data_IF_937833460650
#
_entry.id   IF_937833460650
#
_cell.length_a   1.000
_cell.length_b   1.000
_cell.length_c   1.000
_cell.angle_alpha   90.00
_cell.angle_beta   90.00
_cell.angle_gamma   90.00
#
_symmetry.space_group_name_H-M   'P 1'
#
loop_
_entity.id
_entity.type
_entity.pdbx_description
1 polymer ?
#
# COMPACT_ATOMS: atom_id res chain seq x y z
N UNK A 1 16.78 -33.54 59.67
CA UNK A 1 17.69 -33.58 58.35
C UNK A 1 17.19 -34.04 57.41
N UNK A 2 17.29 -33.58 55.94
CA UNK A 2 16.63 -33.52 54.54
C UNK A 2 15.20 -33.13 54.86
N UNK A 3 15.07 -31.78 54.46
CA UNK A 3 13.48 -31.57 53.92
C UNK A 3 13.37 -31.27 52.39
N UNK A 4 12.67 -32.45 51.35
CA UNK A 4 13.50 -32.20 49.62
C UNK A 4 12.07 -31.08 49.64
N UNK A 5 12.56 -29.80 49.09
CA UNK A 5 11.16 -29.02 48.59
C UNK A 5 11.46 -29.36 46.81
N UNK A 6 10.00 -29.79 46.32
CA UNK A 6 9.56 -30.02 45.07
C UNK A 6 8.81 -28.37 44.50
N UNK A 7 9.58 -27.97 43.71
CA UNK A 7 8.89 -26.90 42.71
C UNK A 7 8.44 -27.56 41.54
N UNK A 8 6.80 -27.13 41.71
CA UNK A 8 5.84 -27.45 40.40
C UNK A 8 6.42 -26.20 39.68
N UNK A 9 6.74 -26.29 38.76
CA UNK A 9 6.42 -25.44 37.49
C UNK A 9 4.98 -25.73 36.48
N UNK A 10 3.88 -24.76 37.01
CA UNK A 10 2.92 -24.96 35.67
C UNK A 10 3.10 -23.67 34.91
N UNK A 11 3.02 -24.16 33.63
CA UNK A 11 3.42 -23.74 32.66
C UNK A 11 1.61 -23.31 31.94
N UNK A 12 1.29 -22.19 32.34
CA UNK A 12 -0.26 -22.27 31.49
C UNK A 12 -0.16 -20.59 30.79
N UNK A 13 -0.85 -20.94 29.54
CA UNK A 13 -1.42 -19.49 28.57
C UNK A 13 -0.02 -18.24 28.44
N UNK A 14 -0.11 -17.94 27.08
CA UNK A 14 -1.15 -17.21 25.94
C UNK A 14 -1.25 -17.77 25.01
N UNK A 15 -2.39 -18.26 24.19
CA UNK A 15 -3.54 -17.47 24.23
C UNK A 15 -3.44 -16.20 23.09
N UNK A 16 -3.16 -16.75 21.70
CA UNK A 16 -3.85 -15.93 20.86
C UNK A 16 -4.71 -15.66 20.57
N UNK A 17 -4.74 -14.03 20.59
CA UNK A 17 -5.94 -13.17 20.30
C UNK A 17 -5.68 -12.76 18.69
N UNK A 18 -7.15 -13.16 18.06
CA UNK A 18 -7.42 -13.11 17.06
C UNK A 18 -8.01 -11.76 17.06
N UNK A 19 -7.40 -10.72 17.00
CA UNK A 19 -8.40 -9.20 16.52
C UNK A 19 -9.03 -9.51 15.73
N UNK A 20 -10.57 -9.53 16.24
CA UNK A 20 -11.59 -9.03 15.06
C UNK A 20 -11.42 -7.44 14.18
N UNK A 21 -11.29 -7.19 13.09
CA UNK A 21 -11.37 -6.10 12.52
C UNK A 21 -13.06 -5.84 12.36
N UNK A 22 -12.87 -4.59 13.01
CA UNK A 22 -14.48 -3.74 12.93
C UNK A 22 -14.24 -2.64 11.98
N UNK A 23 -15.01 -4.01 10.92
CA UNK A 23 -15.36 -2.65 9.82
C UNK A 23 -16.73 -1.91 9.96
N UNK A 24 -16.24 -0.47 10.00
CA UNK A 24 -17.05 0.37 10.09
C UNK A 24 -16.65 1.15 8.52
N UNK A 25 -18.02 1.08 7.76
CA UNK A 25 -17.47 1.71 6.49
C UNK A 25 -18.97 2.91 6.70
N UNK A 26 -17.92 4.04 6.87
CA UNK A 26 -18.51 5.07 6.11
C UNK A 26 -18.28 5.96 5.52
N UNK A 27 -18.82 5.43 4.22
CA UNK A 27 -18.67 6.56 2.76
C UNK A 27 -19.14 7.46 3.10
N UNK A 28 -17.83 8.97 2.85
CA UNK A 28 -17.76 9.95 2.51
C UNK A 28 -17.09 10.83 1.50
N UNK A 29 -17.49 10.59 -0.11
CA UNK A 29 -16.74 11.53 -0.44
C UNK A 29 -16.73 12.39 -0.82
N UNK A 30 -15.30 12.70 0.21
CA UNK A 30 -15.04 14.62 -0.02
C UNK A 30 -13.84 15.07 -0.73
N UNK A 31 -14.16 15.29 -2.43
CA UNK A 31 -12.76 15.68 -2.91
C UNK A 31 -12.77 16.82 -2.59
N UNK A 32 -11.81 16.99 -1.13
CA UNK A 32 -10.75 18.03 -1.08
C UNK A 32 -9.99 18.23 -1.90
N UNK A 33 -9.31 19.29 -2.58
CA UNK A 33 -8.38 19.69 -3.20
C UNK A 33 -7.53 20.47 -2.10
N UNK A 34 -6.56 19.60 -2.05
CA UNK A 34 -5.44 19.86 -1.43
C UNK A 34 -4.32 20.33 -2.59
N UNK A 35 -4.31 21.79 -2.71
CA UNK A 35 -3.50 22.92 -3.38
C UNK A 35 -2.30 21.68 -2.71
N UNK A 36 -1.15 21.51 -3.42
CA UNK A 36 -0.02 21.02 -3.74
C UNK A 36 1.09 22.35 -3.23
N UNK A 37 1.46 22.28 -2.12
CA UNK A 37 2.29 23.49 -1.80
C UNK A 37 4.01 22.91 -1.93
N UNK A 38 3.99 23.49 -3.25
CA UNK A 38 5.51 23.01 -3.91
C UNK A 38 6.84 24.11 -3.40
N UNK A 39 8.04 23.08 -2.57
CA UNK A 39 9.05 23.81 -2.76
C UNK A 39 9.30 24.33 -3.87
N UNK A 40 10.22 25.32 -4.30
CA UNK A 40 11.12 25.47 -5.69
C UNK A 40 12.40 24.37 -5.68
N UNK A 41 11.97 23.60 -6.56
CA UNK A 41 12.85 22.27 -7.08
C UNK A 41 12.71 22.87 -8.48
N UNK A 42 14.11 22.39 -8.88
CA UNK A 42 14.08 22.83 -10.54
C UNK A 42 14.46 21.35 -11.35
N UNK A 43 12.68 20.71 -11.40
CA UNK A 43 12.68 19.60 -12.33
C UNK A 43 13.17 19.99 -13.85
N UNK A 44 13.63 19.17 -14.23
CA UNK A 44 13.97 19.04 -16.24
C UNK A 44 13.23 18.26 -16.76
N UNK A 45 12.77 18.23 -17.76
CA UNK A 45 11.97 17.26 -18.02
C UNK A 45 12.91 16.28 -19.26
N UNK A 46 12.05 15.42 -19.76
CA UNK A 46 12.93 14.46 -20.14
C UNK A 46 14.00 14.70 -21.85
N UNK A 47 14.08 15.54 -22.32
CA UNK A 47 14.79 16.93 -22.95
C UNK A 47 15.70 17.43 -22.67
N UNK A 48 15.84 17.39 -21.43
CA UNK A 48 16.65 18.50 -20.35
C UNK A 48 16.10 20.02 -20.79
N UNK A 49 15.10 20.56 -20.64
CA UNK A 49 14.33 21.78 -20.45
C UNK A 49 14.22 21.98 -19.10
N UNK A 50 14.66 22.94 -19.02
CA UNK A 50 14.70 23.24 -17.03
C UNK A 50 12.79 23.75 -16.75
N UNK A 51 12.24 23.21 -16.12
CA UNK A 51 10.97 23.68 -16.24
C UNK A 51 10.06 24.20 -14.86
N UNK A 52 10.20 25.79 -15.31
CA UNK A 52 10.28 27.05 -14.58
C UNK A 52 8.77 27.13 -14.11
N UNK A 53 7.89 26.40 -15.21
CA UNK A 53 6.34 26.61 -14.56
C UNK A 53 5.36 25.84 -15.15
N UNK A 54 5.37 24.70 -14.60
CA UNK A 54 4.18 23.78 -14.93
C UNK A 54 3.27 22.58 -13.66
N UNK A 55 2.37 23.50 -13.20
CA UNK A 55 1.81 22.31 -12.50
C UNK A 55 1.03 21.88 -12.61
N UNK A 56 0.57 21.57 -13.81
CA UNK A 56 -0.56 20.48 -14.02
C UNK A 56 0.21 18.93 -14.36
N UNK A 57 1.50 18.89 -15.04
CA UNK A 57 1.66 17.55 -15.74
C UNK A 57 2.84 16.67 -15.19
N UNK A 58 3.37 17.92 -13.72
CA UNK A 58 4.55 16.84 -12.66
C UNK A 58 3.31 16.28 -11.68
N UNK A 59 3.60 15.01 -11.09
CA UNK A 59 3.22 14.61 -10.12
C UNK A 59 4.05 13.68 -9.09
N UNK A 60 3.53 13.33 -8.15
CA UNK A 60 4.62 12.46 -7.18
C UNK A 60 5.90 13.20 -7.17
N UNK A 61 6.14 14.28 -6.63
CA UNK A 61 7.24 14.47 -6.34
C UNK A 61 8.37 14.42 -5.44
N UNK A 62 9.12 13.64 -5.33
CA UNK A 62 10.14 12.39 -4.58
C UNK A 62 11.47 13.94 -4.37
N UNK A 63 11.39 14.73 -3.36
CA UNK A 63 13.31 15.64 -3.82
C UNK A 63 13.97 14.76 -2.98
N UNK A 64 15.23 15.47 -4.06
CA UNK A 64 17.04 14.80 -3.78
C UNK A 64 17.11 14.97 -2.16
N UNK A 65 17.44 14.24 -1.30
CA UNK A 65 17.90 14.29 0.59
C UNK A 65 19.34 14.09 0.71
N UNK A 66 19.85 14.65 1.41
CA UNK A 66 21.46 14.90 1.61
C UNK A 66 21.86 13.10 1.85
N UNK A 67 20.29 12.38 2.44
CA UNK A 67 21.10 10.69 2.36
C UNK A 67 20.40 9.83 1.34
N UNK A 68 19.91 10.04 0.53
CA UNK A 68 18.92 9.94 -1.13
C UNK A 68 19.41 10.24 -1.97
N UNK A 69 20.34 9.62 -3.04
CA UNK A 69 20.28 10.05 -4.66
C UNK A 69 19.07 10.56 -4.96
N UNK A 70 19.14 11.70 -6.27
CA UNK A 70 18.20 11.68 -6.87
C UNK A 70 16.84 12.30 -6.77
N UNK A 71 15.77 12.71 -7.43
CA UNK A 71 14.69 12.98 -7.44
C UNK A 71 13.94 12.07 -8.50
N UNK A 72 12.42 11.76 -8.08
CA UNK A 72 11.58 10.72 -8.66
C UNK A 72 10.52 11.96 -8.47
N UNK A 73 9.89 11.68 -10.11
CA UNK A 73 8.52 12.21 -10.31
C UNK A 73 8.02 11.44 -11.26
N UNK A 74 6.96 11.79 -11.31
CA UNK A 74 5.74 11.35 -12.49
C UNK A 74 5.44 12.50 -13.61
N UNK A 75 5.73 12.17 -15.01
CA UNK A 75 5.53 13.05 -15.94
C UNK A 75 4.61 12.46 -16.99
N UNK A 76 3.35 13.36 -17.45
CA UNK A 76 2.77 12.24 -18.43
C UNK A 76 2.47 11.00 -18.02
N UNK A 77 2.15 10.29 -17.25
CA UNK A 77 1.87 9.32 -16.47
C UNK A 77 2.84 8.36 -16.73
N UNK A 78 4.54 8.71 -16.44
CA UNK A 78 5.22 7.86 -16.71
C UNK A 78 6.34 8.13 -15.28
N UNK A 79 6.93 7.22 -14.36
CA UNK A 79 7.84 7.42 -13.72
C UNK A 79 9.12 7.79 -13.95
N UNK A 80 9.96 8.96 -13.64
CA UNK A 80 11.03 9.16 -13.83
C UNK A 80 11.83 9.07 -12.54
N UNK A 81 13.37 8.75 -13.48
CA UNK A 81 14.48 8.99 -11.68
C UNK A 81 15.19 10.03 -12.18
N UNK A 82 15.73 11.42 -11.90
CA UNK A 82 16.46 12.09 -12.00
C UNK A 82 17.72 11.94 -10.98
N UNK A 83 19.19 11.48 -11.39
CA UNK A 83 20.00 11.20 -10.92
C UNK A 83 20.72 12.79 -10.38
N UNK A 84 21.58 12.56 -9.32
CA UNK A 84 22.01 13.94 -8.55
C UNK A 84 22.82 14.38 -9.15
N UNK A 85 23.63 15.04 -9.80
CA UNK A 85 24.88 16.14 -10.24
C UNK A 85 25.91 15.37 -9.82
N UNK A 86 26.64 14.66 -10.41
CA UNK A 86 28.21 13.71 -10.42
C UNK A 86 29.56 15.07 -10.83
N UNK A 87 29.60 15.70 -9.71
CA UNK A 87 30.78 16.70 -10.31
C UNK A 87 32.16 15.93 -10.40
N UNK A 88 32.50 16.04 -11.11
CA UNK A 88 33.88 15.16 -11.32
C UNK A 88 34.83 16.16 -11.37
N UNK A 89 36.05 16.40 -11.17
CA UNK A 89 37.20 17.32 -11.55
C UNK A 89 37.74 17.90 -13.05
N UNK A 90 36.97 17.14 -13.76
CA UNK A 90 37.56 17.33 -15.15
C UNK A 90 36.57 17.48 -16.09
N UNK A 91 34.90 17.06 -15.53
CA UNK A 91 34.32 17.22 -16.48
C UNK A 91 32.26 17.12 -15.65
N UNK A 92 31.93 17.79 -15.92
CA UNK A 92 30.27 18.08 -15.46
C UNK A 92 29.47 17.56 -16.56
N UNK A 93 29.04 16.41 -16.56
CA UNK A 93 28.19 15.60 -17.61
C UNK A 93 26.54 15.98 -16.98
N UNK A 94 25.98 16.70 -17.54
CA UNK A 94 24.75 16.58 -17.23
C UNK A 94 24.10 15.79 -17.01
N UNK A 95 22.81 15.42 -15.65
CA UNK A 95 22.38 14.13 -15.74
C UNK A 95 20.77 14.32 -16.14
N UNK A 96 20.73 13.36 -16.66
CA UNK A 96 19.61 12.73 -17.58
C UNK A 96 18.59 11.96 -16.92
N UNK A 97 16.99 12.65 -17.15
CA UNK A 97 15.97 11.53 -16.63
C UNK A 97 15.98 10.34 -17.06
N UNK A 98 15.59 9.67 -16.26
CA UNK A 98 15.87 7.59 -16.72
C UNK A 98 14.44 7.57 -16.17
N UNK A 99 13.26 6.69 -17.57
CA UNK A 99 12.08 6.39 -17.09
C UNK A 99 12.64 5.18 -16.64
N UNK A 100 11.34 4.88 -15.20
CA UNK A 100 11.47 4.36 -14.12
C UNK A 100 10.50 2.82 -14.61
N UNK A 101 10.87 1.69 -14.82
CA UNK A 101 10.03 0.25 -15.34
C UNK A 101 9.45 0.13 -14.45
N UNK A 102 7.77 -0.36 -15.01
CA UNK A 102 6.87 -0.72 -13.86
C UNK A 102 7.45 -2.06 -13.42
N UNK A 103 7.59 -2.68 -12.56
CA UNK A 103 7.85 -3.76 -11.85
C UNK A 103 9.60 -4.61 -12.55
N UNK A 104 10.64 -2.70 -12.57
CA UNK A 104 11.49 -3.14 -13.08
C UNK A 104 12.82 -2.93 -11.33
N UNK A 105 12.36 -3.59 -10.40
CA UNK A 105 13.11 -3.27 -8.83
C UNK A 105 14.17 -2.24 -8.85
N UNK A 106 14.69 -1.65 -9.80
CA UNK A 106 15.97 -0.63 -9.94
C UNK A 106 16.33 0.06 -8.94
N UNK A 107 14.69 1.13 -8.28
CA UNK A 107 14.80 1.73 -6.79
C UNK A 107 14.10 1.43 -5.96
N UNK A 108 13.85 0.30 -5.88
CA UNK A 108 13.18 -0.16 -4.41
C UNK A 108 13.70 -0.18 -3.27
N UNK A 109 15.46 -0.20 -2.93
CA UNK A 109 16.06 -0.67 -2.42
C UNK A 109 15.57 1.57 -1.26
N UNK A 110 16.19 2.25 -2.94
CA UNK A 110 16.69 3.53 -2.39
C UNK A 110 15.22 4.25 -1.70
N UNK A 111 13.69 3.85 -2.50
CA UNK A 111 12.36 4.09 -2.45
C UNK A 111 12.00 3.57 -1.08
N UNK A 112 11.63 2.08 -0.30
CA UNK A 112 11.68 1.63 0.80
C UNK A 112 12.17 2.04 1.80
N UNK A 113 13.81 2.38 1.92
CA UNK A 113 14.49 2.91 2.74
C UNK A 113 14.16 4.72 2.84
N UNK A 114 13.49 5.43 1.93
CA UNK A 114 13.11 6.46 2.39
C UNK A 114 11.67 6.77 2.53
N UNK A 115 11.06 6.03 2.59
CA UNK A 115 9.61 5.38 2.93
C UNK A 115 9.78 5.46 4.22
N UNK A 116 10.59 4.48 5.09
CA UNK A 116 11.17 4.23 6.24
C UNK A 116 11.05 5.36 7.61
N UNK A 117 12.42 6.31 7.00
CA UNK A 117 12.62 7.38 7.31
C UNK A 117 11.57 8.36 7.64
N UNK A 118 10.64 8.88 6.20
CA UNK A 118 9.48 9.67 6.19
C UNK A 118 8.36 8.77 7.22
N UNK A 119 7.92 8.12 7.37
CA UNK A 119 7.59 7.33 7.96
C UNK A 119 7.39 7.22 10.02
N UNK A 120 8.75 6.99 9.97
CA UNK A 120 9.16 7.49 11.23
C UNK A 120 9.29 8.78 11.83
N UNK A 121 9.37 9.81 10.76
CA UNK A 121 9.60 10.98 11.04
C UNK A 121 8.21 11.32 11.10
N UNK A 122 7.26 10.84 10.59
CA UNK A 122 5.70 11.14 10.96
C UNK A 122 5.50 10.49 12.28
N UNK A 123 5.45 9.64 12.60
CA UNK A 123 5.24 8.66 13.75
C UNK A 123 5.84 9.88 15.10
N UNK A 124 7.15 9.96 14.64
CA UNK A 124 7.49 10.81 16.10
C UNK A 124 6.68 12.47 15.76
N UNK A 125 6.75 12.91 14.96
CA UNK A 125 5.81 14.20 14.79
C UNK A 125 3.86 14.40 15.32
N UNK A 126 4.02 13.00 14.92
CA UNK A 126 2.42 12.96 15.59
C UNK A 126 2.72 12.53 17.50
N UNK A 127 3.44 11.95 17.38
CA UNK A 127 4.10 11.63 19.21
C UNK A 127 4.13 12.89 19.92
N UNK A 128 5.00 13.55 19.27
CA UNK A 128 5.59 14.80 19.90
C UNK A 128 4.48 15.86 20.07
N UNK A 129 3.76 16.06 18.44
CA UNK A 129 3.05 17.68 17.95
C UNK A 129 1.77 17.23 18.61
N UNK A 130 1.25 16.24 17.87
CA UNK A 130 -0.57 16.55 17.70
C UNK A 130 -1.09 15.30 18.90
N UNK A 131 -0.73 14.90 19.90
CA UNK A 131 -1.31 13.94 21.01
C UNK A 131 -2.25 14.02 21.53
N UNK A 132 -2.77 15.85 21.38
CA UNK A 132 -3.90 16.34 22.18
C UNK A 132 -4.87 16.53 20.92
N UNK A 133 -5.08 16.09 20.21
CA UNK A 133 -6.23 15.45 18.99
C UNK A 133 -6.84 14.98 19.45
N UNK A 134 -8.48 14.88 19.13
CA UNK A 134 -9.32 13.57 18.82
C UNK A 134 -8.84 12.27 18.19
N UNK A 135 -9.40 11.07 18.42
CA UNK A 135 -8.67 10.27 17.90
C UNK A 135 -7.45 10.01 17.34
N UNK A 136 -6.48 10.79 18.19
CA UNK A 136 -4.83 10.75 18.02
C UNK A 136 -4.50 8.97 18.22
N UNK A 137 -5.28 8.22 19.25
CA UNK A 137 -4.50 6.90 19.50
C UNK A 137 -4.78 5.81 18.80
N UNK A 138 -5.80 6.10 18.07
CA UNK A 138 -6.48 5.58 16.91
C UNK A 138 -5.29 5.35 15.79
N UNK A 139 -5.25 6.71 15.00
CA UNK A 139 -4.71 7.38 13.81
C UNK A 139 -2.75 6.78 14.07
N UNK A 140 -2.44 7.24 15.03
CA UNK A 140 -1.39 6.99 15.43
C UNK A 140 -1.06 5.50 15.76
N UNK A 141 -1.72 4.72 15.87
CA UNK A 141 -1.95 2.95 16.00
C UNK A 141 -1.85 2.62 14.21
N UNK A 142 -2.35 3.08 13.96
CA UNK A 142 -2.44 3.02 12.21
C UNK A 142 -1.11 3.68 11.33
N UNK A 143 -0.66 4.55 11.60
CA UNK A 143 0.55 5.34 11.13
C UNK A 143 2.10 4.16 11.80
N UNK A 144 1.53 3.70 13.22
CA UNK A 144 2.86 3.36 13.58
C UNK A 144 2.85 1.62 12.30
N UNK A 145 1.51 1.17 12.24
CA UNK A 145 1.14 -0.11 11.34
C UNK A 145 2.13 0.57 9.70
N UNK A 146 1.91 1.52 9.43
CA UNK A 146 2.54 2.20 8.01
C UNK A 146 3.86 1.85 8.27
N UNK A 147 4.78 2.22 9.14
CA UNK A 147 5.94 2.39 9.40
C UNK A 147 6.83 0.95 9.42
N UNK A 148 5.91 -0.11 10.29
CA UNK A 148 6.33 -1.25 10.29
C UNK A 148 5.92 -1.66 8.80
N UNK A 149 5.44 -1.67 7.81
CA UNK A 149 5.54 -1.71 6.95
C UNK A 149 6.40 -1.63 5.83
N UNK A 150 6.77 -0.30 5.80
CA UNK A 150 7.97 0.37 5.82
C UNK A 150 9.23 -0.21 5.85
N UNK A 151 9.91 -0.30 7.18
CA UNK A 151 10.55 -1.51 7.77
C UNK A 151 10.72 -2.68 6.76
N UNK A 152 9.53 -3.36 6.74
CA UNK A 152 9.24 -4.85 6.45
C UNK A 152 10.11 -4.36 5.00
N UNK A 153 9.38 -3.33 3.79
CA UNK A 153 9.50 -3.59 2.45
C UNK A 153 11.16 -3.27 2.05
N UNK A 154 11.61 -2.53 3.39
CA UNK A 154 13.25 -2.49 2.88
C UNK A 154 13.74 -3.71 3.54
N UNK A 155 13.30 -4.03 4.61
CA UNK A 155 14.27 -5.95 5.08
C UNK A 155 13.86 -6.85 3.97
N UNK A 156 13.14 -6.67 3.39
CA UNK A 156 12.35 -7.45 1.90
C UNK A 156 13.02 -7.16 0.71
N UNK A 157 13.74 -5.84 0.59
CA UNK A 157 14.28 -5.79 -0.93
C UNK A 157 15.63 -6.58 -1.15
N UNK A 158 16.21 -7.44 -0.51
CA UNK A 158 17.23 -7.78 -0.86
C UNK A 158 16.73 -9.03 -1.63
N UNK A 159 15.74 -9.75 -1.34
CA UNK A 159 14.92 -11.08 -1.47
C UNK A 159 14.42 -11.19 -2.88
N UNK A 160 13.88 -9.96 -3.39
CA UNK A 160 12.87 -9.26 -4.97
C UNK A 160 12.04 -9.94 -4.58
N UNK A 161 11.01 -10.49 -2.84
CA UNK A 161 9.60 -10.57 -2.73
C UNK A 161 8.79 -9.98 -3.47
N UNK A 162 8.44 -9.90 -4.78
CA UNK A 162 7.59 -8.97 -5.53
C UNK A 162 5.98 -9.37 -5.14
N UNK A 163 5.31 -10.64 -4.69
CA UNK A 163 4.68 -11.09 -4.38
C UNK A 163 4.18 -10.83 -2.47
N UNK A 164 5.57 -10.92 -2.17
CA UNK A 164 5.01 -10.31 -0.77
C UNK A 164 4.98 -9.11 -0.58
N UNK A 165 5.87 -8.24 -1.03
CA UNK A 165 5.85 -6.61 -1.28
C UNK A 165 4.25 -6.60 -2.08
N UNK A 166 3.49 -6.48 -3.06
CA UNK A 166 2.33 -6.37 -3.64
C UNK A 166 1.49 -6.80 -2.54
N UNK A 167 1.34 -7.88 -1.42
CA UNK A 167 0.60 -8.03 -0.35
C UNK A 167 0.77 -6.85 0.57
N UNK A 168 1.94 -6.49 0.74
CA UNK A 168 2.03 -5.02 1.83
C UNK A 168 1.38 -4.17 1.27
N UNK A 169 1.49 -3.35 0.02
CA UNK A 169 1.83 -2.11 -0.18
C UNK A 169 0.50 -1.74 -0.68
N UNK A 170 -0.60 -2.56 -1.25
CA UNK A 170 -1.89 -2.12 -1.30
C UNK A 170 -2.45 -1.80 -0.33
N UNK A 171 -2.66 -2.83 0.72
CA UNK A 171 -3.48 -2.48 1.84
C UNK A 171 -2.67 -1.35 2.91
N UNK A 172 -1.28 -1.03 2.56
CA UNK A 172 -0.70 -0.16 3.74
C UNK A 172 -1.13 1.06 2.83
N UNK A 173 -1.43 1.50 1.36
CA UNK A 173 -1.58 2.85 0.52
C UNK A 173 -2.79 2.83 1.42
N UNK A 174 -4.28 2.09 1.32
CA UNK A 174 -5.73 2.19 2.06
C UNK A 174 -5.49 2.60 3.29
N UNK A 175 -4.41 2.11 4.34
CA UNK A 175 -4.32 2.63 5.63
C UNK A 175 -3.80 4.22 5.47
N UNK A 176 -2.78 4.00 4.52
CA UNK A 176 -2.07 5.29 4.52
C UNK A 176 -3.35 6.79 4.45
N UNK A 177 -4.13 6.05 3.02
CA UNK A 177 -5.03 7.52 2.69
C UNK A 177 -6.18 7.53 3.82
N UNK A 178 -6.65 6.26 4.56
CA UNK A 178 -7.06 7.12 6.40
C UNK A 178 -6.59 7.70 7.10
N UNK A 179 -5.50 7.64 7.50
CA UNK A 179 -4.58 8.40 8.69
C UNK A 179 -4.32 10.01 7.87
N UNK A 180 -4.24 9.97 6.65
CA UNK A 180 -4.05 11.12 5.52
C UNK A 180 -5.74 11.92 6.11
N UNK A 181 -6.91 11.76 6.13
CA UNK A 181 -7.92 11.71 5.99
C UNK A 181 -8.37 12.12 7.54
N UNK A 182 -7.90 11.40 8.72
CA UNK A 182 -8.56 11.62 9.86
C UNK A 182 -6.97 13.12 10.65
N UNK A 183 -5.69 12.96 9.47
CA UNK A 183 -5.13 14.52 10.24
C UNK A 183 -4.87 15.72 9.59
N UNK A 184 -5.75 16.08 8.24
CA UNK A 184 -6.22 17.29 7.57
C UNK A 184 -7.18 18.19 8.58
N UNK A 185 -7.58 17.76 9.64
CA UNK A 185 -8.55 18.61 10.36
C UNK A 185 -7.30 18.80 11.73
N UNK A 186 -6.13 18.17 12.08
CA UNK A 186 -5.96 18.53 13.27
C UNK A 186 -5.00 19.66 13.67
N UNK A 187 -5.01 20.27 15.22
CA UNK A 187 -4.14 21.45 15.10
C UNK A 187 -2.73 20.56 15.98
N UNK A 188 -1.65 21.44 15.42
CA UNK A 188 -0.58 21.57 15.78
C UNK A 188 -0.35 22.30 17.19
N UNK A 189 0.12 21.09 18.19
CA UNK A 189 1.04 21.85 19.20
C UNK A 189 2.17 21.73 19.24
N UNK A 190 3.19 23.14 18.83
CA UNK A 190 4.56 22.72 18.80
C UNK A 190 5.38 22.40 20.00
N UNK A 191 6.00 21.30 20.08
CA UNK A 191 6.70 20.46 21.11
C UNK A 191 8.09 20.22 21.04
N UNK A 192 8.07 19.67 19.14
CA UNK A 192 9.63 19.04 19.21
C UNK A 192 8.86 19.76 17.33
N UNK A 193 10.19 20.18 16.76
CA UNK A 193 10.50 19.95 15.09
C UNK A 193 11.32 18.36 15.14
N UNK A 194 10.32 18.30 13.84
CA UNK A 194 10.46 16.57 13.24
C UNK A 194 10.92 17.07 12.13
N UNK A 195 12.05 16.30 11.54
CA UNK A 195 12.48 16.75 10.23
C UNK A 195 12.11 18.41 9.66
N UNK A 196 12.08 18.54 8.59
CA UNK A 196 11.52 19.93 7.69
C UNK A 196 10.72 19.90 7.56
N UNK A 197 9.68 19.28 7.42
CA UNK A 197 8.33 19.27 6.92
C UNK A 197 7.35 19.39 7.92
N UNK A 198 6.08 20.20 7.34
CA UNK A 198 4.48 19.72 8.55
C UNK A 198 4.23 18.55 8.36
N UNK A 199 3.37 18.22 8.57
CA UNK A 199 2.82 16.98 8.93
C UNK A 199 1.94 16.33 7.54
N UNK A 200 1.59 18.00 6.95
CA UNK A 200 0.65 17.47 5.57
C UNK A 200 1.50 17.46 4.45
N UNK A 201 2.98 18.42 4.71
CA UNK A 201 3.88 17.76 3.55
C UNK A 201 4.51 16.68 3.59
N UNK A 202 5.11 15.97 4.76
CA UNK A 202 5.76 14.56 5.04
C UNK A 202 4.09 13.78 4.74
N UNK A 203 2.83 13.88 4.27
CA UNK A 203 1.82 12.68 4.13
C UNK A 203 1.93 12.65 2.26
N UNK A 204 1.94 14.14 1.98
CA UNK A 204 2.18 14.18 0.44
C UNK A 204 3.66 13.22 -0.16
N UNK A 205 4.73 13.96 0.76
CA UNK A 205 5.96 12.87 0.40
C UNK A 205 6.00 11.68 0.24
N UNK A 206 4.83 11.44 1.37
CA UNK A 206 4.66 9.60 1.68
C UNK A 206 3.99 8.89 0.32
N UNK A 207 2.53 9.71 0.37
CA UNK A 207 2.00 9.19 -0.86
C UNK A 207 3.10 9.11 -2.18
N UNK A 208 3.73 10.18 -2.42
CA UNK A 208 4.49 10.26 -3.55
C UNK A 208 5.14 9.02 -3.39
N UNK A 209 6.42 8.84 -2.41
CA UNK A 209 6.86 7.32 -2.04
C UNK A 209 6.33 6.24 -2.40
N UNK A 210 4.86 5.96 -1.74
CA UNK A 210 4.04 4.86 -2.13
C UNK A 210 3.81 4.68 -3.16
N UNK A 211 3.53 5.60 -4.18
CA UNK A 211 3.49 5.35 -5.36
C UNK A 211 4.31 4.91 -6.57
N UNK A 212 5.61 5.70 -6.03
CA UNK A 212 6.68 5.65 -6.86
C UNK A 212 7.23 3.79 -6.71
N UNK A 213 7.10 3.43 -5.31
CA UNK A 213 7.28 2.11 -4.81
C UNK A 213 6.26 0.96 -4.99
N UNK A 214 5.34 1.35 -5.37
CA UNK A 214 4.03 0.46 -5.96
C UNK A 214 4.33 0.36 -7.63
N UNK A 215 4.87 1.38 -8.46
CA UNK A 215 5.22 1.01 -9.78
C UNK A 215 6.38 0.54 -9.73
N UNK A 216 7.18 0.90 -9.21
CA UNK A 216 8.65 -0.38 -9.23
C UNK A 216 8.76 -1.48 -8.92
N UNK A 217 7.53 -2.28 -8.11
CA UNK A 217 7.32 -3.25 -7.66
C UNK A 217 6.48 -4.22 -8.64
N UNK A 218 5.66 -3.24 -9.54
CA UNK A 218 4.73 -3.44 -10.44
C UNK A 218 2.72 -3.44 -9.99
N UNK A 219 3.03 -2.76 -9.19
CA UNK A 219 1.55 -2.88 -8.25
C UNK A 219 0.49 -1.43 -8.71
N UNK A 220 -0.31 -1.77 -9.25
CA UNK A 220 -1.12 -0.23 -9.07
C UNK A 220 -1.87 0.28 -8.00
N UNK A 221 -2.17 1.63 -7.83
CA UNK A 221 -2.95 2.04 -7.19
C UNK A 221 -4.22 1.63 -6.36
N UNK A 222 -4.67 1.29 -5.78
CA UNK A 222 -6.22 1.43 -5.55
C UNK A 222 -7.06 1.72 -6.30
N UNK A 223 -6.72 3.17 -6.25
CA UNK A 223 -7.97 3.93 -6.54
C UNK A 223 -7.30 4.17 -8.22
N UNK A 224 -6.42 3.80 -8.63
CA UNK A 224 -6.29 3.41 -10.00
C UNK A 224 -6.90 2.23 -11.02
N UNK A 225 -7.18 1.66 -10.03
CA UNK A 225 -8.44 0.36 -10.40
C UNK A 225 -9.58 0.82 -11.54
N UNK A 226 -9.81 2.15 -11.24
CA UNK A 226 -11.34 2.64 -11.86
C UNK A 226 -10.74 2.58 -13.46
N UNK A 227 -10.49 1.56 -14.14
CA UNK A 227 -10.90 2.05 -16.12
C UNK A 227 -10.64 0.24 -16.38
N UNK A 228 -10.90 -1.02 -15.56
CA UNK A 228 -10.68 -2.10 -16.01
C UNK A 228 -12.00 -1.95 -17.11
N UNK A 229 -11.76 -1.74 -18.73
CA UNK A 229 -12.39 -1.79 -19.47
C UNK A 229 -12.51 -3.39 -19.56
N UNK A 230 -14.04 -3.79 -19.68
CA UNK A 230 -14.69 -5.53 -19.60
C UNK A 230 -13.76 -5.69 -20.93
N UNK A 231 -13.53 -6.48 -21.21
CA UNK A 231 -13.64 -7.20 -22.52
C UNK A 231 -14.69 -6.92 -23.24
N UNK A 232 -13.82 -6.80 -24.65
CA UNK A 232 -15.54 -5.92 -25.63
C UNK A 232 -16.29 -7.09 -25.42
N UNK A 233 -17.65 -6.69 -25.46
CA UNK A 233 -18.83 -7.91 -25.34
C UNK A 233 -18.57 -8.66 -26.72
N UNK A 234 -18.19 -9.93 -26.02
CA UNK A 234 -18.27 -10.68 -27.02
C UNK A 234 -19.40 -11.61 -26.94
N UNK A 235 -20.59 -11.60 -27.90
CA UNK A 235 -21.55 -11.99 -28.32
C UNK A 235 -21.89 -13.51 -27.39
N UNK A 236 -22.56 -13.36 -26.15
CA UNK A 236 -23.64 -14.25 -25.72
C UNK A 236 -24.50 -13.77 -24.49
N UNK A 237 -25.38 -13.67 -24.94
CA UNK A 237 -26.50 -13.12 -24.24
C UNK A 237 -27.16 -14.22 -22.56
N UNK A 238 -25.99 -13.97 -21.62
CA UNK A 238 -26.14 -14.56 -20.21
C UNK A 238 -27.37 -14.71 -19.89
N UNK A 239 -28.54 -15.13 -19.71
CA UNK A 239 -30.25 -15.12 -19.48
C UNK A 239 -29.95 -15.82 -17.64
N UNK A 240 -30.35 -14.82 -17.15
CA UNK A 240 -30.00 -15.08 -15.27
C UNK A 240 -31.32 -16.39 -15.08
N UNK A 241 -30.73 -17.20 -14.32
CA UNK A 241 -31.60 -18.54 -13.78
C UNK A 241 -32.98 -18.30 -13.19
N UNK A 242 -33.96 -19.01 -13.41
CA UNK A 242 -35.28 -18.31 -12.65
C UNK A 242 -35.18 -19.11 -10.88
N UNK A 243 -36.18 -18.26 -10.51
CA UNK A 243 -36.10 -18.61 -8.49
C UNK A 243 -36.53 -19.63 -8.79
N UNK A 244 -35.87 -20.37 -7.60
CA UNK A 244 -36.66 -21.51 -6.77
C UNK A 244 -38.00 -21.74 -6.47
N UNK A 245 -38.87 -22.07 -7.22
CA UNK A 245 -40.62 -22.17 -6.81
C UNK A 245 -41.70 -22.91 -7.74
N UNK A 246 -41.88 -24.38 -7.58
CA UNK A 246 -41.96 -24.77 -8.50
C UNK A 246 -43.42 -25.18 -8.78
N UNK A 247 -43.55 -25.22 -9.93
CA UNK A 247 -44.86 -26.08 -10.74
C UNK A 247 -44.63 -27.63 -11.62
N UNK A 248 -45.39 -28.27 -11.16
CA UNK A 248 -45.20 -29.57 -11.82
C UNK A 248 -46.36 -29.80 -13.04
N UNK A 249 -45.86 -30.30 -13.95
CA UNK A 249 -46.77 -31.05 -14.92
C UNK A 249 -46.67 -32.59 -15.09
N UNK A 250 -48.25 -33.14 -14.59
CA UNK A 250 -47.86 -34.28 -14.92
C UNK A 250 -47.31 -35.65 -15.73
N UNK A 251 -46.99 -36.88 -15.49
CA UNK A 251 -46.79 -38.29 -16.20
C UNK A 251 -48.31 -38.54 -16.32
N UNK A 252 -47.73 -39.98 -16.81
CA UNK A 252 -46.98 -41.15 -16.87
C UNK A 252 -47.33 -41.51 -18.60
N UNK A 253 -46.34 -42.69 -18.89
CA UNK A 253 -46.83 -44.04 -18.61
C UNK A 253 -45.44 -44.94 -18.65
N UNK A 254 -45.81 -45.94 -17.59
CA UNK A 254 -44.84 -47.20 -16.68
C UNK A 254 -44.21 -47.75 -17.77
N UNK A 255 -43.27 -48.55 -17.20
CA UNK A 255 -41.72 -49.80 -17.56
C UNK A 255 -42.32 -50.95 -18.36
N UNK A 256 -41.21 -51.28 -18.99
CA UNK A 256 -40.37 -52.55 -18.26
C UNK A 256 -38.93 -52.35 -18.16
N UNK A 257 -38.26 -52.97 -17.12
CA UNK A 257 -38.68 -54.27 -16.32
C UNK A 257 -37.27 -54.76 -15.50
N UNK A 258 -37.08 -54.77 -14.48
CA UNK A 258 -35.80 -54.96 -14.01
C UNK A 258 -35.02 -56.65 -13.95
N UNK A 259 -34.04 -56.88 -14.30
CA UNK A 259 -33.86 -58.01 -13.25
C UNK A 259 -32.33 -57.26 -12.03
N UNK A 260 -32.88 -57.81 -11.01
CA UNK A 260 -31.81 -57.44 -9.65
C UNK A 260 -30.61 -58.98 -10.21
N UNK A 261 -29.01 -58.28 -9.38
CA UNK A 261 -28.43 -59.51 -9.27
C UNK A 261 -27.35 -58.50 -8.05
N UNK A 262 -27.90 -58.57 -6.72
CA UNK A 262 -26.91 -60.13 -5.96
C UNK A 262 -25.73 -59.41 -5.69
N UNK A 263 -25.39 -59.04 -3.84
CA UNK A 263 -24.24 -58.51 -3.71
C UNK A 263 -23.85 -60.32 -2.82
N UNK A 264 -22.32 -60.89 -3.11
CA UNK A 264 -21.84 -61.68 -2.46
C UNK A 264 -21.12 -61.45 -0.65
N UNK A 265 -20.81 -62.21 -0.13
CA UNK A 265 -21.02 -61.79 1.43
C UNK A 265 -19.81 -61.39 2.05
N UNK A 266 -19.34 -60.96 2.65
CA UNK A 266 -18.35 -60.27 3.73
C UNK A 266 -18.08 -61.77 4.55
N UNK A 267 -16.72 -62.05 4.78
CA UNK A 267 -16.12 -62.87 5.68
C UNK A 267 -15.57 -62.01 7.07
N UNK A 268 -15.29 -62.47 7.78
CA UNK A 268 -14.35 -61.39 9.28
C UNK A 268 -14.20 -62.56 9.88
N UNK A 269 -13.09 -62.33 10.21
CA UNK A 269 -11.94 -62.64 11.26
C UNK A 269 -12.23 -62.10 12.22
#
# INVERSE_FOLDING_TARGET
>A
MHSACRVLLSVSLLGGGSTALAQHLHHHHNHGHVTPWHHHHVLVDPHGHRVVAHHDSYRHVIPAQPRFQGTYYTYQNAHYYYPSPVVTAQNSVAPQPVAVEFGGFAHVDDLAARLEDMANQLCLDLHYNYQHNPGFAETYGEAYQILQAAQWAHAKEHQQDREGLARTLGPMDDLFHHVQQDVQGWQRTHRRQIGQLGIVDKMANMEDLIHHLMHEIGVRPSHDRGDEIAPPPGGALEQAPPPAGGIRPLGPPPAPGRPLSVAPPQTIP
#
